data_IF_087399069320
#
_entry.id   IF_087399069320
#
_cell.length_a   1.000
_cell.length_b   1.000
_cell.length_c   1.000
_cell.angle_alpha   90.00
_cell.angle_beta   90.00
_cell.angle_gamma   90.00
#
_symmetry.space_group_name_H-M   'P 1'
#
loop_
_entity.id
_entity.type
_entity.pdbx_description
1 polymer ?
#
# COMPACT_ATOMS: atom_id res chain seq x y z
N UNK A 1 27.94 28.84 20.98
CA UNK A 1 26.82 27.95 21.98
C UNK A 1 25.84 28.57 21.52
N UNK A 2 25.48 29.83 21.82
CA UNK A 2 24.48 30.71 22.04
C UNK A 2 23.27 30.69 20.88
N UNK A 3 23.95 30.70 19.76
CA UNK A 3 22.88 30.96 18.71
C UNK A 3 22.02 29.80 18.38
N UNK A 4 22.57 28.59 18.62
CA UNK A 4 21.67 27.51 18.64
C UNK A 4 20.90 27.17 19.40
N UNK A 5 21.00 27.81 20.27
CA UNK A 5 19.74 27.57 21.64
C UNK A 5 18.73 28.64 21.53
N UNK A 6 19.10 29.70 21.34
CA UNK A 6 18.26 31.13 20.26
C UNK A 6 17.08 30.54 19.35
N UNK A 7 18.10 29.82 18.78
CA UNK A 7 17.08 29.30 17.49
C UNK A 7 16.18 28.41 17.87
N UNK A 8 15.72 27.16 18.62
CA UNK A 8 15.56 26.73 19.73
C UNK A 8 14.28 27.11 20.51
N UNK A 9 14.82 28.08 21.06
CA UNK A 9 13.63 28.66 21.80
C UNK A 9 12.63 29.57 20.57
N UNK A 10 13.09 30.20 19.91
CA UNK A 10 12.46 30.48 18.84
C UNK A 10 11.21 29.81 17.75
N UNK A 11 12.01 28.68 17.65
CA UNK A 11 11.39 27.68 17.12
C UNK A 11 10.28 27.23 18.29
N UNK A 12 10.29 27.03 18.94
CA UNK A 12 9.11 26.59 20.71
C UNK A 12 8.52 27.28 20.74
N UNK A 13 8.82 28.66 20.72
CA UNK A 13 8.14 30.01 20.99
C UNK A 13 6.96 30.21 19.65
N UNK A 14 7.50 29.67 18.45
CA UNK A 14 6.52 30.21 17.11
C UNK A 14 5.66 28.43 17.17
N UNK A 15 6.04 27.54 17.58
CA UNK A 15 5.19 26.36 17.30
C UNK A 15 4.03 26.77 18.52
N UNK A 16 4.10 27.38 19.86
CA UNK A 16 3.55 27.15 20.84
C UNK A 16 2.57 28.52 20.40
N UNK A 17 2.31 29.58 20.05
CA UNK A 17 2.06 30.31 19.15
C UNK A 17 0.70 30.13 18.01
N UNK A 18 1.46 29.16 16.94
CA UNK A 18 0.22 28.40 16.64
C UNK A 18 -0.37 27.69 16.85
N UNK A 19 0.23 26.64 18.10
CA UNK A 19 -0.83 25.63 18.81
C UNK A 19 -2.16 26.56 19.40
N UNK A 20 -1.78 27.79 19.87
CA UNK A 20 -2.80 28.56 20.79
C UNK A 20 -3.36 29.19 19.27
N UNK A 21 -3.32 29.51 18.45
CA UNK A 21 -4.04 29.91 17.50
C UNK A 21 -4.75 29.17 16.79
N UNK A 22 -4.59 27.55 16.49
CA UNK A 22 -5.09 26.93 16.59
C UNK A 22 -6.41 26.65 17.60
N UNK A 23 -6.10 26.55 18.83
CA UNK A 23 -7.14 25.96 19.84
C UNK A 23 -8.01 27.29 20.31
N UNK A 24 -7.32 28.91 19.76
CA UNK A 24 -8.28 29.84 19.66
C UNK A 24 -9.37 29.86 18.25
N UNK A 25 -9.06 28.83 17.64
CA UNK A 25 -9.86 28.89 16.06
C UNK A 25 -11.02 28.21 15.97
N UNK A 26 -10.17 26.83 17.30
CA UNK A 26 -11.18 25.44 17.67
C UNK A 26 -12.65 26.19 18.92
N UNK A 27 -11.90 26.71 19.47
CA UNK A 27 -13.19 27.31 20.25
C UNK A 27 -14.17 28.37 19.79
N UNK A 28 -13.59 29.08 18.71
CA UNK A 28 -14.56 30.12 18.30
C UNK A 28 -15.50 29.14 16.77
N UNK A 29 -15.51 27.90 16.91
CA UNK A 29 -16.23 27.51 16.04
C UNK A 29 -16.18 27.35 14.72
N UNK A 30 -15.01 28.14 13.91
CA UNK A 30 -14.34 28.42 12.39
C UNK A 30 -13.68 27.22 12.26
N UNK A 31 -13.62 26.12 13.21
CA UNK A 31 -12.91 24.81 12.72
C UNK A 31 -13.88 23.70 11.84
N UNK A 32 -15.31 24.13 12.38
CA UNK A 32 -16.19 23.03 11.55
C UNK A 32 -16.01 22.66 10.19
N UNK A 33 -15.01 23.49 9.50
CA UNK A 33 -14.80 23.08 7.90
C UNK A 33 -13.44 22.41 7.86
N UNK A 34 -12.67 22.20 9.24
CA UNK A 34 -11.87 21.06 9.40
C UNK A 34 -12.35 19.62 9.19
N UNK A 35 -13.61 19.16 10.03
CA UNK A 35 -14.00 18.10 9.83
C UNK A 35 -14.47 17.57 8.44
N UNK A 36 -15.31 18.26 7.88
CA UNK A 36 -15.51 18.51 6.53
C UNK A 36 -14.70 17.96 5.47
N UNK A 37 -13.81 18.68 5.68
CA UNK A 37 -12.72 18.26 4.30
C UNK A 37 -11.97 16.97 4.87
N UNK A 38 -11.65 16.77 6.23
CA UNK A 38 -11.04 16.05 6.73
C UNK A 38 -11.63 14.98 6.30
N UNK A 39 -13.32 14.48 6.38
CA UNK A 39 -14.06 13.26 6.11
C UNK A 39 -14.20 13.32 4.12
N UNK A 40 -14.32 14.75 3.53
CA UNK A 40 -14.10 14.72 1.90
C UNK A 40 -12.75 13.63 1.71
N UNK A 41 -11.82 14.43 2.31
CA UNK A 41 -10.37 13.97 2.30
C UNK A 41 -9.90 12.48 2.30
N UNK A 42 -10.84 12.01 2.89
CA UNK A 42 -10.84 10.53 3.56
C UNK A 42 -11.54 9.72 2.05
N UNK A 43 -12.87 10.48 2.04
CA UNK A 43 -13.76 9.54 1.11
C UNK A 43 -12.67 9.91 -0.48
N UNK A 44 -12.21 10.76 -0.56
CA UNK A 44 -11.45 11.22 -2.04
C UNK A 44 -10.17 9.40 -2.26
N UNK A 45 -9.53 9.88 -1.18
CA UNK A 45 -8.30 8.66 -0.71
C UNK A 45 -8.99 7.33 -1.39
N UNK A 46 -9.72 6.96 -0.49
CA UNK A 46 -10.74 5.76 -0.54
C UNK A 46 -11.45 5.59 -2.13
N UNK A 47 -11.78 6.23 -2.41
CA UNK A 47 -12.36 6.44 -3.95
C UNK A 47 -10.71 6.25 -4.68
N UNK A 48 -9.98 6.64 -4.72
CA UNK A 48 -8.65 6.93 -5.27
C UNK A 48 -8.14 5.05 -5.30
N UNK A 49 -8.05 4.57 -3.73
CA UNK A 49 -7.75 3.22 -3.53
C UNK A 49 -8.13 2.53 -4.44
N UNK A 50 -9.64 2.28 -4.36
CA UNK A 50 -10.58 1.22 -5.61
C UNK A 50 -10.40 1.61 -6.93
N UNK A 51 -10.32 2.62 -7.26
CA UNK A 51 -9.93 3.19 -8.68
C UNK A 51 -8.47 2.57 -8.78
N UNK A 52 -7.64 2.32 -8.45
CA UNK A 52 -6.27 1.99 -8.39
C UNK A 52 -5.68 0.37 -8.33
N UNK A 53 -7.09 -0.04 -7.29
CA UNK A 53 -6.92 -1.45 -7.13
C UNK A 53 -7.84 -2.16 -8.07
N UNK A 54 -8.70 -1.34 -8.69
CA UNK A 54 -9.66 -2.19 -10.08
C UNK A 54 -8.64 -1.75 -11.56
N UNK A 55 -7.83 -0.70 -11.48
CA UNK A 55 -7.18 -1.07 -12.78
C UNK A 55 -5.50 -1.93 -12.62
N UNK A 56 -5.07 -2.19 -11.75
CA UNK A 56 -4.23 -3.63 -11.04
C UNK A 56 -4.94 -4.48 -11.18
N UNK A 57 -6.49 -4.89 -10.99
CA UNK A 57 -6.93 -6.36 -11.41
C UNK A 57 -6.90 -6.59 -12.56
N UNK A 58 -7.26 -5.11 -13.41
CA UNK A 58 -7.71 -5.75 -14.99
C UNK A 58 -6.24 -6.18 -15.44
N UNK A 59 -5.23 -5.42 -15.13
CA UNK A 59 -3.46 -5.74 -15.50
C UNK A 59 -3.12 -6.81 -15.19
N UNK A 60 -3.44 -7.42 -13.74
CA UNK A 60 -3.33 -9.10 -13.39
C UNK A 60 -3.68 -9.83 -14.33
N UNK A 61 -4.81 -9.60 -14.33
CA UNK A 61 -5.53 -10.84 -15.29
C UNK A 61 -5.07 -10.98 -16.14
N UNK A 62 -5.08 -9.65 -17.27
CA UNK A 62 -4.35 -10.31 -18.61
C UNK A 62 -3.08 -10.70 -18.73
N UNK A 63 -2.35 -10.10 -17.80
CA UNK A 63 -0.76 -10.90 -17.48
C UNK A 63 -0.92 -12.17 -17.30
N UNK A 64 -1.88 -13.02 -16.23
CA UNK A 64 -1.63 -14.42 -16.37
C UNK A 64 -2.23 -15.35 -17.61
N UNK A 65 -3.32 -14.55 -17.97
CA UNK A 65 -3.56 -15.24 -19.41
C UNK A 65 -2.92 -15.02 -20.71
N UNK A 66 -1.87 -13.82 -20.73
CA UNK A 66 -0.28 -13.97 -21.46
C UNK A 66 0.46 -14.63 -21.12
N UNK A 67 0.45 -14.91 -19.26
CA UNK A 67 1.11 -15.53 -19.10
C UNK A 67 1.90 -17.20 -19.00
N UNK A 68 0.50 -17.73 -19.04
CA UNK A 68 -0.04 -18.81 -18.15
C UNK A 68 -0.57 -19.43 -19.81
N UNK A 69 -0.67 -18.87 -21.26
CA UNK A 69 -1.06 -19.52 -22.24
C UNK A 69 -0.46 -21.00 -22.97
N UNK A 70 0.82 -21.26 -22.60
CA UNK A 70 1.55 -22.23 -23.15
C UNK A 70 1.55 -23.24 -21.64
N UNK A 71 1.21 -22.98 -20.56
CA UNK A 71 1.29 -23.56 -19.68
C UNK A 71 0.41 -24.88 -19.20
N UNK A 72 0.33 -25.79 -18.41
CA UNK A 72 -0.09 -26.92 -18.10
C UNK A 72 -0.80 -26.41 -17.04
N UNK A 73 -2.23 -26.43 -17.11
CA UNK A 73 -3.40 -26.03 -16.30
C UNK A 73 -2.77 -26.22 -14.60
N UNK A 74 -3.05 -25.01 -13.83
CA UNK A 74 -2.69 -25.52 -12.01
C UNK A 74 -3.88 -26.56 -11.68
N UNK A 75 -3.26 -27.11 -11.12
CA UNK A 75 -4.18 -28.38 -10.22
C UNK A 75 -3.98 -27.89 -8.69
N UNK A 76 -2.72 -26.77 -8.35
CA UNK A 76 -2.71 -26.64 -6.72
C UNK A 76 -3.02 -25.30 -6.68
N UNK A 77 -3.65 -24.90 -5.17
CA UNK A 77 -3.48 -23.24 -4.93
C UNK A 77 -2.05 -23.28 -4.75
N UNK A 78 -1.08 -24.15 -4.40
CA UNK A 78 -0.19 -23.57 -4.05
C UNK A 78 0.85 -23.13 -5.09
N UNK A 79 1.35 -23.68 -6.41
CA UNK A 79 1.43 -23.42 -7.46
C UNK A 79 0.81 -22.37 -8.16
N UNK A 80 -0.41 -22.04 -8.47
CA UNK A 80 -1.13 -20.75 -8.36
C UNK A 80 -0.12 -19.53 -8.16
N UNK A 81 -0.25 -19.79 -6.79
CA UNK A 81 0.69 -18.52 -6.02
C UNK A 81 1.92 -18.44 -5.89
N UNK A 82 2.97 -19.26 -6.30
CA UNK A 82 3.93 -19.37 -6.80
C UNK A 82 4.18 -18.79 -7.90
N UNK A 83 3.28 -19.23 -8.95
CA UNK A 83 3.65 -18.64 -10.08
C UNK A 83 2.87 -17.46 -9.83
N UNK A 84 2.68 -16.76 -8.84
CA UNK A 84 2.03 -15.32 -9.08
C UNK A 84 3.40 -14.01 -8.52
N UNK A 85 4.64 -15.11 -7.49
CA UNK A 85 5.44 -15.03 -6.63
C UNK A 85 6.60 -14.89 -8.26
N UNK A 86 6.73 -15.37 -8.91
CA UNK A 86 7.86 -15.93 -9.58
C UNK A 86 7.48 -15.48 -11.18
N UNK A 87 6.74 -15.35 -11.93
CA UNK A 87 6.40 -14.90 -13.15
C UNK A 87 5.31 -13.40 -13.06
N UNK A 88 4.69 -13.10 -12.94
CA UNK A 88 3.67 -11.90 -12.23
C UNK A 88 4.52 -11.15 -11.80
N UNK A 89 5.50 -11.37 -10.77
CA UNK A 89 6.50 -10.37 -10.09
C UNK A 89 7.36 -10.27 -11.00
N UNK A 90 8.31 -11.34 -11.87
CA UNK A 90 9.23 -10.79 -12.50
C UNK A 90 8.84 -9.98 -13.85
N UNK A 91 7.59 -10.02 -14.40
CA UNK A 91 6.91 -9.13 -15.05
C UNK A 91 6.61 -7.84 -15.15
N UNK A 92 5.80 -7.80 -13.60
CA UNK A 92 6.16 -6.27 -13.40
C UNK A 92 6.97 -5.65 -12.72
N UNK A 93 7.86 -6.18 -12.04
CA UNK A 93 8.68 -5.53 -10.65
C UNK A 93 10.06 -5.84 -11.53
N UNK A 94 10.60 -6.59 -12.74
CA UNK A 94 11.54 -7.24 -12.63
C UNK A 94 12.47 -7.73 -11.79
N UNK A 95 11.98 -8.96 -10.87
CA UNK A 95 12.21 -9.73 -9.20
C UNK A 95 11.63 -10.84 -9.19
N UNK A 96 11.83 -11.43 -8.25
CA UNK A 96 10.83 -12.63 -7.90
C UNK A 96 10.49 -12.07 -6.54
N UNK A 97 9.16 -12.03 -5.76
CA UNK A 97 9.26 -12.16 -4.18
C UNK A 97 10.15 -12.83 -3.47
N UNK A 98 10.42 -11.75 -2.48
CA UNK A 98 11.75 -12.38 -1.39
C UNK A 98 11.66 -13.49 -0.66
N UNK A 99 10.39 -13.40 -0.05
CA UNK A 99 9.94 -14.57 0.82
C UNK A 99 8.19 -15.09 0.55
N UNK A 100 7.80 -16.37 0.61
CA UNK A 100 6.40 -16.88 0.72
C UNK A 100 6.45 -18.05 1.66
N UNK A 101 5.21 -17.24 2.50
CA UNK A 101 5.16 -18.39 3.76
C UNK A 101 3.39 -18.15 3.58
N UNK A 102 3.06 -19.40 4.09
CA UNK A 102 1.88 -20.06 4.19
C UNK A 102 1.14 -20.50 5.48
N UNK A 103 0.58 -20.96 5.83
CA UNK A 103 0.02 -21.40 7.00
C UNK A 103 -1.05 -22.90 6.70
N UNK A 104 -0.99 -23.29 4.61
CA UNK A 104 -1.88 -23.79 4.20
C UNK A 104 -3.04 -24.64 4.08
N UNK A 105 -3.28 -23.01 5.04
CA UNK A 105 -4.86 -23.24 5.47
C UNK A 105 -5.73 -22.07 4.83
N UNK A 106 -4.88 -21.58 3.70
CA UNK A 106 -5.65 -20.74 2.46
C UNK A 106 -4.92 -19.33 2.67
N UNK A 107 -4.32 -19.17 3.98
CA UNK A 107 -3.46 -18.02 4.03
C UNK A 107 -1.77 -17.87 3.47
N UNK A 108 -1.34 -16.57 2.70
CA UNK A 108 -0.54 -16.76 2.51
C UNK A 108 0.11 -15.24 2.49
N UNK A 109 1.57 -14.85 2.91
CA UNK A 109 1.78 -13.99 2.83
C UNK A 109 3.74 -14.19 1.99
N UNK A 110 2.64 -13.08 1.17
CA UNK A 110 4.03 -12.50 0.11
C UNK A 110 4.96 -11.06 0.61
N UNK A 111 6.30 -11.61 0.84
CA UNK A 111 7.38 -10.44 1.49
C UNK A 111 8.35 -10.05 0.37
N UNK A 112 8.82 -8.55 -0.08
CA UNK A 112 9.43 -8.02 -0.66
C UNK A 112 10.35 -7.69 0.08
N UNK A 113 11.25 -7.42 0.58
CA UNK A 113 12.39 -6.64 1.16
C UNK A 113 12.73 -5.59 0.76
N UNK A 114 12.51 -4.81 -0.80
CA UNK A 114 12.87 -3.72 -1.65
C UNK A 114 12.21 -3.16 -2.62
N UNK A 115 11.00 -3.32 -2.56
CA UNK A 115 9.86 -3.09 -2.93
C UNK A 115 9.80 -2.06 -3.79
N UNK A 116 10.52 -2.11 -5.46
CA UNK A 116 10.41 -1.41 -6.43
C UNK A 116 10.09 -0.31 -6.38
N UNK A 117 8.75 0.04 -6.37
CA UNK A 117 7.35 0.79 -6.66
C UNK A 117 7.97 2.02 -5.16
N UNK A 118 8.30 1.58 -4.41
CA UNK A 118 8.54 2.35 -2.34
C UNK A 118 9.42 2.71 -2.70
N UNK A 119 10.56 2.17 -3.40
CA UNK A 119 12.43 2.66 -3.51
C UNK A 119 12.67 4.08 -3.31
N UNK A 120 11.84 4.95 -3.81
CA UNK A 120 11.82 6.35 -4.15
C UNK A 120 10.77 7.30 -2.87
N UNK A 121 9.92 6.87 -2.65
CA UNK A 121 9.14 7.59 -1.91
C UNK A 121 9.77 8.39 -0.91
N UNK A 122 9.55 9.33 -0.78
CA UNK A 122 9.83 10.65 0.33
C UNK A 122 8.73 11.53 0.44
N UNK A 123 8.65 12.25 1.05
CA UNK A 123 8.40 13.37 1.92
C UNK A 123 8.80 14.29 2.44
N UNK A 124 8.47 15.98 1.97
CA UNK A 124 8.98 16.73 3.10
C UNK A 124 9.20 16.71 4.58
N UNK A 125 7.53 16.40 4.24
CA UNK A 125 6.83 16.49 5.84
C UNK A 125 7.35 15.24 6.97
N UNK A 126 8.17 14.38 6.43
CA UNK A 126 9.16 13.18 6.82
C UNK A 126 8.59 11.61 6.59
N UNK A 127 8.91 10.50 7.54
CA UNK A 127 9.39 9.74 7.18
C UNK A 127 7.48 8.58 7.09
N UNK A 128 6.71 9.67 8.04
CA UNK A 128 5.38 8.81 8.89
C UNK A 128 4.58 9.54 7.44
N UNK A 129 4.65 11.03 6.80
CA UNK A 129 3.93 10.90 5.69
C UNK A 129 4.30 10.16 4.20
N UNK A 130 5.54 10.20 4.37
CA UNK A 130 6.23 9.33 3.46
C UNK A 130 5.31 7.66 3.03
N UNK A 131 5.07 7.66 4.42
CA UNK A 131 4.70 6.09 4.51
C UNK A 131 2.90 6.18 4.53
N UNK A 132 2.35 6.98 4.98
CA UNK A 132 1.02 6.86 4.47
C UNK A 132 0.73 6.85 2.91
N UNK A 133 1.44 8.06 2.24
CA UNK A 133 1.71 8.02 0.68
C UNK A 133 1.66 6.60 0.15
N UNK A 134 2.79 5.71 0.30
CA UNK A 134 3.20 4.72 0.20
C UNK A 134 1.69 3.69 0.25
N UNK A 135 1.28 3.55 1.31
CA UNK A 135 -0.23 2.65 1.08
C UNK A 135 -1.17 2.69 0.40
N UNK A 136 -1.05 4.19 -0.30
CA UNK A 136 -2.37 4.52 -1.47
C UNK A 136 -1.61 3.95 -2.45
N UNK A 137 -0.43 4.14 -2.90
CA UNK A 137 0.38 3.55 -4.13
C UNK A 137 0.35 1.80 -4.20
N UNK A 138 0.02 1.34 -2.56
CA UNK A 138 -0.30 -0.26 -3.07
C UNK A 138 -1.56 -0.61 -3.15
N UNK A 139 -2.66 -0.29 -3.24
CA UNK A 139 -3.50 -0.27 -3.80
C UNK A 139 -3.70 -1.25 -5.36
N UNK A 140 -2.67 -0.24 -5.93
CA UNK A 140 -2.98 -0.71 -7.50
C UNK A 140 -2.19 -2.14 -7.64
N UNK A 141 -0.90 -2.35 -6.43
CA UNK A 141 -0.08 -3.74 -6.70
C UNK A 141 -1.21 -5.05 -5.40
N UNK A 142 -1.77 -4.60 -4.79
CA UNK A 142 -2.91 -5.56 -4.39
C UNK A 142 -3.88 -5.89 -5.65
N UNK A 143 -4.36 -4.75 -6.07
CA UNK A 143 -5.40 -4.67 -7.60
C UNK A 143 -4.66 -6.69 -8.04
N UNK A 144 -3.40 -5.88 -8.89
CA UNK A 144 -2.45 -6.93 -9.63
C UNK A 144 -2.64 -8.11 -9.22
N UNK A 145 -2.75 -8.54 -7.87
CA UNK A 145 -2.37 -9.70 -6.79
C UNK A 145 -4.03 -10.39 -7.07
N UNK A 146 -5.08 -9.59 -6.35
CA UNK A 146 -6.00 -9.69 -6.73
C UNK A 146 -6.92 -10.17 -8.05
N UNK A 147 -6.65 -9.48 -9.35
CA UNK A 147 -6.73 -9.95 -10.68
C UNK A 147 -6.29 -10.97 -11.19
N UNK A 148 -5.09 -11.24 -10.92
CA UNK A 148 -4.23 -12.53 -11.19
C UNK A 148 -4.94 -14.02 -10.74
N UNK A 149 -5.00 -13.50 -9.54
CA UNK A 149 -5.77 -14.56 -8.60
C UNK A 149 -7.26 -15.13 -9.09
N UNK A 150 -8.21 -14.22 -8.93
CA UNK A 150 -9.69 -14.01 -10.02
C UNK A 150 -9.58 -14.63 -11.40
N UNK A 151 -8.27 -14.42 -12.03
CA UNK A 151 -7.71 -15.38 -13.27
C UNK A 151 -7.38 -16.76 -13.01
N UNK A 152 -6.69 -17.15 -12.14
CA UNK A 152 -6.42 -18.32 -12.17
C UNK A 152 -7.65 -19.24 -11.37
N UNK A 153 -8.91 -18.86 -11.31
CA UNK A 153 -10.25 -19.23 -10.77
C UNK A 153 -10.02 -19.35 -8.92
N UNK A 154 -8.61 -18.40 -8.13
CA UNK A 154 -8.63 -18.37 -7.14
C UNK A 154 -9.66 -16.58 -6.66
N UNK A 155 -11.15 -17.12 -5.78
CA UNK A 155 -11.38 -15.96 -5.25
C UNK A 155 -10.56 -15.64 -3.67
N UNK A 156 -10.20 -14.50 -3.35
CA UNK A 156 -9.70 -13.93 -2.76
C UNK A 156 -9.58 -12.70 -1.73
N UNK A 157 -9.37 -12.52 -1.14
CA UNK A 157 -9.05 -10.50 -0.76
C UNK A 157 -7.27 -11.16 -0.60
N UNK A 158 -6.64 -9.68 -0.97
CA UNK A 158 -5.32 -9.67 -0.81
C UNK A 158 -5.30 -7.96 -0.01
N UNK A 159 -4.42 -8.00 1.14
CA UNK A 159 -4.39 -6.96 2.08
C UNK A 159 -2.96 -6.54 2.15
N UNK A 160 -2.63 -5.21 1.44
CA UNK A 160 -1.39 -4.71 1.37
C UNK A 160 -0.77 -4.37 2.48
N UNK A 161 0.14 -4.22 3.20
CA UNK A 161 0.68 -3.80 4.80
C UNK A 161 2.26 -2.61 4.14
N UNK A 162 2.34 -2.48 4.90
CA UNK A 162 3.97 -1.51 4.87
C UNK A 162 3.97 -1.06 6.17
N UNK A 163 5.32 -1.43 7.08
CA UNK A 163 6.09 -1.13 8.41
C UNK A 163 6.77 0.25 8.08
N UNK A 164 7.75 -0.58 6.90
CA UNK A 164 9.07 0.39 6.65
C UNK A 164 8.96 0.09 5.03
N UNK A 165 9.45 1.68 5.01
CA UNK A 165 10.23 1.78 3.43
C UNK A 165 11.72 1.01 3.23
N UNK A 166 11.83 0.09 2.42
CA UNK A 166 11.14 0.34 0.82
C UNK A 166 10.00 -1.05 0.94
N UNK A 167 10.44 -1.90 2.04
CA UNK A 167 9.93 -3.54 2.16
C UNK A 167 8.03 -3.29 2.16
N UNK A 168 7.33 -4.05 1.95
CA UNK A 168 5.93 -4.72 1.95
C UNK A 168 5.91 -5.92 1.91
N UNK A 169 4.83 -6.17 2.35
CA UNK A 169 3.64 -7.61 2.84
C UNK A 169 2.69 -7.70 2.29
N UNK A 170 2.43 -8.49 1.11
CA UNK A 170 0.68 -8.86 0.80
C UNK A 170 0.36 -10.11 1.28
N UNK A 171 -0.57 -9.96 2.24
CA UNK A 171 -1.18 -11.13 2.80
C UNK A 171 -2.33 -11.40 1.80
N UNK A 172 -2.44 -12.50 1.52
CA UNK A 172 -3.37 -13.23 0.78
C UNK A 172 -4.09 -13.72 1.36
N UNK A 173 -5.42 -14.18 1.49
CA UNK A 173 -6.47 -15.07 1.97
C UNK A 173 -7.81 -15.67 1.35
N UNK A 174 -7.45 -16.92 1.14
CA UNK A 174 -8.38 -17.44 0.26
C UNK A 174 -9.35 -18.28 1.18
N UNK A 175 -11.05 -18.27 0.68
CA UNK A 175 -12.10 -19.07 1.52
C UNK A 175 -11.69 -20.21 1.17
N UNK A 176 -12.20 -20.69 2.44
CA UNK A 176 -12.03 -22.45 2.39
C UNK A 176 -13.35 -22.81 1.31
N UNK A 177 -12.59 -23.55 0.42
CA UNK A 177 -13.62 -24.53 -1.04
C UNK A 177 -14.04 -25.78 -0.07
#
# INVERSE_FOLDING_TARGET
MEMVATIRQSSVVASQRQKQLEDEMANANLLQHSQHRSGHQQLTEDALRARLDNIGAQVGASLVEKLSKDRQRFTDTLDSVKFICKDIWMAVWDKQVDNLRTNHRGVYVLQDNAFRPLMRISSPEGGADALAKAKIYLAFHAGVLRGALARLGLQGTVTPEVTSLPQCIFQIKLPRV
#
